data_IF_705489973978
#
_entry.id   IF_705489973978
#
_cell.length_a   1.000
_cell.length_b   1.000
_cell.length_c   1.000
_cell.angle_alpha   90.00
_cell.angle_beta   90.00
_cell.angle_gamma   90.00
#
_symmetry.space_group_name_H-M   'P 1'
#
loop_
_entity.id
_entity.type
_entity.pdbx_description
1 polymer ?
#
# COMPACT_ATOMS: atom_id res chain seq x y z
N UNK A 1 -0.54 -16.41 -3.44
CA UNK A 1 -1.35 -15.98 -4.21
C UNK A 1 -0.82 -14.33 -4.16
N UNK A 2 -1.66 -13.52 -5.21
CA UNK A 2 -0.98 -12.38 -5.43
C UNK A 2 -2.11 -11.44 -5.59
N UNK A 3 -1.86 -10.21 -5.21
CA UNK A 3 -3.10 -8.96 -4.80
C UNK A 3 -2.51 -8.17 -5.00
N UNK A 4 -2.67 -7.32 -6.43
CA UNK A 4 -2.47 -5.58 -6.63
C UNK A 4 -3.59 -5.37 -6.18
N UNK A 5 -3.47 -3.80 -5.79
CA UNK A 5 -4.01 -2.81 -5.40
C UNK A 5 -3.78 -1.97 -7.05
N UNK A 6 -4.49 -1.62 -7.67
CA UNK A 6 -4.28 -0.59 -8.78
C UNK A 6 -4.97 0.51 -8.96
N UNK A 7 -4.65 2.44 -9.41
CA UNK A 7 -5.09 3.19 -9.80
C UNK A 7 -4.54 3.69 -10.33
N UNK A 8 -4.99 4.81 -10.71
CA UNK A 8 -4.32 5.57 -11.93
C UNK A 8 -2.77 6.49 -11.49
N UNK A 9 -2.79 6.40 -10.12
CA UNK A 9 -1.21 6.95 -9.99
C UNK A 9 -0.58 6.18 -8.89
N UNK A 10 -1.00 4.92 -8.40
CA UNK A 10 -0.22 4.33 -7.55
C UNK A 10 0.04 5.02 -5.88
N UNK A 11 -0.04 6.19 -6.03
CA UNK A 11 0.64 6.92 -4.22
C UNK A 11 -0.62 6.76 -3.26
N UNK A 12 -1.64 6.80 -3.31
CA UNK A 12 -2.49 7.33 -2.14
C UNK A 12 -3.55 5.93 -1.84
N UNK A 13 -5.04 5.99 -2.42
CA UNK A 13 -5.75 5.26 -2.17
C UNK A 13 -5.09 3.89 -2.30
N UNK A 14 -4.33 2.87 -3.30
CA UNK A 14 -4.15 1.67 -3.46
C UNK A 14 -2.73 1.49 -2.51
N UNK A 15 -1.81 2.48 -2.35
CA UNK A 15 -0.73 2.57 -1.18
C UNK A 15 -1.15 1.97 -0.13
N UNK A 16 -2.65 2.85 0.29
CA UNK A 16 -3.46 2.80 1.94
C UNK A 16 -4.16 1.53 1.33
N UNK A 17 -4.42 1.60 1.06
CA UNK A 17 -5.63 -0.24 0.97
C UNK A 17 -4.77 -1.59 0.99
N UNK A 18 -3.38 -1.05 0.20
CA UNK A 18 -2.33 -2.52 0.40
C UNK A 18 -1.83 -2.81 1.73
N UNK A 19 -1.61 -1.24 2.39
CA UNK A 19 -0.81 -1.17 3.72
C UNK A 19 -2.36 -1.77 5.10
N UNK A 20 -3.50 -1.60 4.61
CA UNK A 20 -4.16 -2.23 5.38
C UNK A 20 -4.49 -3.59 4.95
N UNK A 21 -4.18 -3.94 4.02
CA UNK A 21 -4.44 -5.72 3.54
C UNK A 21 -3.04 -6.11 4.39
N UNK A 22 -1.86 -5.25 4.62
CA UNK A 22 -1.08 -6.18 5.16
C UNK A 22 -0.99 -6.05 6.37
N UNK A 23 -2.09 -5.60 7.18
CA UNK A 23 -1.82 -4.94 8.89
C UNK A 23 -1.22 -4.29 9.21
N UNK A 24 -0.38 -3.29 8.85
CA UNK A 24 0.15 -2.49 8.79
C UNK A 24 -0.59 -1.13 9.18
N UNK A 25 -1.55 -1.17 8.57
CA UNK A 25 -2.79 0.17 8.90
C UNK A 25 -4.04 -0.49 9.71
N UNK A 26 -4.72 -0.32 10.52
CA UNK A 26 -5.83 -0.91 11.22
C UNK A 26 -6.68 -0.77 9.94
N UNK A 27 -7.71 -1.86 10.00
CA UNK A 27 -9.03 -2.48 9.00
C UNK A 27 -9.84 -2.07 9.44
N UNK A 28 -10.32 -2.08 10.91
CA UNK A 28 -11.49 -1.68 11.73
C UNK A 28 -11.31 -0.01 11.91
N UNK A 29 -10.49 0.57 11.76
CA UNK A 29 -10.69 2.42 12.49
C UNK A 29 -9.21 3.09 11.51
N UNK A 30 -10.23 4.20 11.22
CA UNK A 30 -9.79 5.52 10.53
C UNK A 30 -8.12 5.16 10.93
N UNK A 31 -6.89 5.21 10.78
CA UNK A 31 -5.69 5.64 10.98
C UNK A 31 -5.51 7.25 11.09
N UNK A 32 -4.48 7.67 12.37
CA UNK A 32 -4.01 9.09 12.45
C UNK A 32 -3.77 9.03 11.01
N UNK A 33 -3.55 10.48 11.17
CA UNK A 33 -2.60 11.28 9.50
C UNK A 33 -0.91 11.06 9.41
N UNK A 34 -0.41 10.84 11.13
CA UNK A 34 0.81 10.56 10.98
C UNK A 34 1.30 9.11 10.46
N UNK A 35 0.06 8.17 10.81
CA UNK A 35 -0.19 6.35 10.50
C UNK A 35 0.18 7.02 8.96
N UNK A 36 -0.65 7.57 8.16
CA UNK A 36 -0.31 7.41 6.69
C UNK A 36 0.78 8.37 6.30
N UNK A 37 1.20 9.16 6.68
CA UNK A 37 2.51 9.65 6.43
C UNK A 37 3.62 8.89 6.36
N UNK A 38 3.70 8.01 7.71
CA UNK A 38 4.93 6.62 8.04
C UNK A 38 5.36 6.30 6.87
N UNK A 39 3.87 5.50 6.02
CA UNK A 39 4.04 4.81 5.16
C UNK A 39 5.26 5.29 3.31
N UNK A 40 5.96 4.09 3.61
CA UNK A 40 6.79 4.41 2.29
C UNK A 40 6.69 4.53 1.10
N UNK A 41 5.37 3.96 0.72
CA UNK A 41 4.77 3.84 -0.28
C UNK A 41 3.53 5.47 -0.92
N UNK A 42 2.94 5.86 0.60
CA UNK A 42 2.07 7.54 0.65
C UNK A 42 2.56 8.42 -0.21
N UNK A 43 2.69 9.17 -1.16
CA UNK A 43 3.09 10.33 -2.07
C UNK A 43 4.38 10.34 -1.75
N UNK A 44 5.18 9.07 -1.60
CA UNK A 44 6.56 8.80 -1.89
C UNK A 44 6.77 7.69 -3.05
N UNK A 45 6.27 7.72 -4.25
CA UNK A 45 6.54 7.09 -5.47
C UNK A 45 7.25 8.14 -6.32
N UNK A 46 8.40 7.61 -6.55
CA UNK A 46 9.60 8.16 -7.13
C UNK A 46 9.27 7.96 -8.87
N UNK A 47 9.40 9.34 -9.48
CA UNK A 47 9.41 9.01 -10.99
C UNK A 47 10.10 7.36 -11.87
N UNK A 48 11.15 7.30 -11.78
CA UNK A 48 11.42 5.74 -11.94
C UNK A 48 10.35 4.89 -11.34
N UNK A 49 9.47 4.87 -10.70
CA UNK A 49 8.46 3.85 -9.52
C UNK A 49 7.27 4.10 -10.90
N UNK A 50 7.19 4.83 -11.78
CA UNK A 50 5.79 4.80 -12.57
C UNK A 50 5.28 3.99 -13.46
N UNK A 51 4.56 3.26 -13.16
CA UNK A 51 3.75 2.32 -14.19
C UNK A 51 4.95 0.75 -13.65
N UNK A 52 5.25 1.12 -12.66
CA UNK A 52 5.62 -0.38 -11.32
C UNK A 52 4.71 -1.15 -10.92
N UNK A 53 4.59 -1.87 -10.17
CA UNK A 53 3.96 -3.00 -9.41
C UNK A 53 4.97 -2.91 -7.54
N UNK A 54 4.50 -1.95 -7.07
CA UNK A 54 5.43 -1.87 -5.78
C UNK A 54 5.03 -2.85 -4.75
N UNK A 55 6.43 -4.04 -4.46
CA UNK A 55 5.73 -4.46 -3.25
C UNK A 55 5.73 -4.10 -1.98
N UNK A 56 5.01 -4.21 -1.26
CA UNK A 56 4.10 -3.99 -0.04
C UNK A 56 4.45 -4.97 1.21
N UNK A 57 4.18 -5.96 1.03
CA UNK A 57 4.61 -7.16 1.36
C UNK A 57 3.87 -8.19 2.12
N UNK A 58 3.40 -9.24 3.10
CA UNK A 58 2.98 -10.62 2.57
C UNK A 58 2.21 -10.48 3.81
N UNK A 59 0.28 -11.29 3.41
CA UNK A 59 -0.64 -10.86 4.11
C UNK A 59 -0.23 -12.28 5.23
N UNK A 60 -1.67 -12.42 6.11
CA UNK A 60 -1.68 -13.60 6.82
C UNK A 60 -1.91 -14.53 6.65
N UNK A 61 -2.03 -15.45 5.18
CA UNK A 61 -1.96 -15.88 4.54
C UNK A 61 -1.22 -16.40 3.63
N UNK A 62 -0.26 -15.68 3.57
CA UNK A 62 1.04 -15.32 2.95
C UNK A 62 0.63 -15.02 1.15
N UNK A 63 0.29 -14.58 1.54
CA UNK A 63 -0.69 -13.57 -0.24
C UNK A 63 0.85 -12.56 -0.29
N UNK A 64 1.16 -12.59 -1.94
CA UNK A 64 2.37 -11.24 -1.76
C UNK A 64 1.28 -9.95 -2.28
N UNK A 65 1.50 -8.86 -1.51
CA UNK A 65 0.56 -7.91 -1.57
C UNK A 65 1.51 -6.77 -2.40
N UNK A 66 0.58 -5.71 -3.70
CA UNK A 66 1.33 -4.79 -4.26
C UNK A 66 0.29 -3.62 -4.53
N UNK A 67 1.14 -2.42 -4.69
CA UNK A 67 0.57 -1.20 -5.08
C UNK A 67 1.10 -0.96 -6.71
#
# INVERSE_FOLDING_TARGET
MIVIYHDVGGAHSTAVAANIHINRLPADSVPDKNAILSLPTFDKIQKYQYGRIIFIGEDEFGAKVYT
#
